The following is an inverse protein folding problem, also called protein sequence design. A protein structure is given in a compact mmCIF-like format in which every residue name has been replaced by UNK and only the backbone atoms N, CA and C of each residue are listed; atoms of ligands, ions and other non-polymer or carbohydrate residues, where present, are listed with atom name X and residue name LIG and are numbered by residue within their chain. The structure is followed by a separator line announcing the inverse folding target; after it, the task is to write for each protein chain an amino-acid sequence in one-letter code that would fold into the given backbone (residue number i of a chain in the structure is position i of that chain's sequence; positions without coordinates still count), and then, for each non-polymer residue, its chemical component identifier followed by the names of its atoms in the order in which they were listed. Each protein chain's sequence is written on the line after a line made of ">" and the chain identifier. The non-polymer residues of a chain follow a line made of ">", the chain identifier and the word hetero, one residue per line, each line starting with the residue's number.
data_IF_748185690287
#
_entry.id   IF_748185690287
#
_cell.length_a   1.000
_cell.length_b   1.000
_cell.length_c   1.000
_cell.angle_alpha   90.00
_cell.angle_beta   90.00
_cell.angle_gamma   90.00
#
_symmetry.space_group_name_H-M   'P 1'
#
loop_
_entity.id
_entity.type
_entity.pdbx_description
1 polymer ?
#
# COMPACT_ATOMS: atom_id res chain seq x y z
N UNK A 1 -14.85 -6.65 2.51
CA UNK A 1 -14.51 -5.31 2.64
C UNK A 1 -12.85 -5.08 2.35
N UNK A 2 -12.60 -4.33 1.71
CA UNK A 2 -10.86 -3.43 1.38
C UNK A 2 -11.05 -2.06 1.77
N UNK A 3 -9.81 -1.71 2.20
CA UNK A 3 -9.14 -0.66 3.29
C UNK A 3 -8.14 -0.63 2.52
N UNK A 4 -8.01 1.02 2.25
CA UNK A 4 -7.20 1.59 1.60
C UNK A 4 -6.42 2.90 2.21
N UNK A 5 -5.37 3.09 2.37
CA UNK A 5 -4.89 4.16 3.11
C UNK A 5 -3.65 5.08 2.54
N UNK A 6 -3.75 6.14 2.34
CA UNK A 6 -2.47 7.18 2.17
C UNK A 6 -1.69 7.77 3.00
N UNK A 7 -0.62 7.51 3.57
CA UNK A 7 -0.37 7.97 4.93
C UNK A 7 1.21 9.09 4.27
N UNK A 8 0.69 9.84 5.13
CA UNK A 8 1.49 11.13 5.13
C UNK A 8 2.98 11.47 5.87
N UNK A 9 4.28 10.83 6.00
CA UNK A 9 4.84 11.32 6.93
C UNK A 9 5.54 12.77 6.91
N UNK A 10 5.39 13.56 8.00
CA UNK A 10 6.05 14.76 7.67
C UNK A 10 7.39 14.26 8.99
N UNK A 11 9.14 14.31 8.52
CA UNK A 11 9.80 14.65 9.38
C UNK A 11 9.80 15.63 10.42
N UNK A 12 9.69 15.40 11.46
CA UNK A 12 10.40 16.00 12.68
C UNK A 12 8.51 16.47 12.95
N UNK A 13 7.66 16.52 12.20
CA UNK A 13 6.36 17.09 12.21
C UNK A 13 4.97 16.51 12.19
N UNK A 14 5.52 15.12 12.88
CA UNK A 14 4.10 14.46 12.60
C UNK A 14 3.66 13.31 11.50
N UNK A 15 2.29 13.24 11.46
CA UNK A 15 1.99 12.60 10.09
C UNK A 15 0.68 12.92 9.49
N UNK A 16 0.06 12.48 8.99
CA UNK A 16 -1.53 12.77 8.00
C UNK A 16 -1.84 11.84 7.40
N UNK A 17 -2.64 11.13 7.86
CA UNK A 17 -3.34 10.10 6.60
C UNK A 17 -4.81 10.06 6.10
N UNK A 18 -5.27 9.51 5.22
CA UNK A 18 -6.70 9.37 4.62
C UNK A 18 -6.72 7.93 4.79
N UNK A 19 -7.71 7.43 4.46
CA UNK A 19 -7.99 6.20 4.74
C UNK A 19 -9.67 6.41 4.11
N UNK A 20 -9.89 4.75 2.89
CA UNK A 20 -11.23 4.43 2.58
C UNK A 20 -11.56 3.20 2.30
N UNK A 21 -12.62 2.93 2.51
CA UNK A 21 -13.75 1.79 2.76
C UNK A 21 -14.32 1.11 1.71
N UNK A 22 -13.61 0.04 1.02
CA UNK A 22 -14.45 -0.31 0.21
C UNK A 22 -15.50 -1.42 0.26
N UNK A 23 -16.55 -1.28 0.66
CA UNK A 23 -17.71 -2.69 0.94
C UNK A 23 -17.61 -3.43 -0.25
N UNK A 24 -17.66 -4.87 -0.10
CA UNK A 24 -17.16 -6.17 -0.65
C UNK A 24 -18.01 -7.03 -0.05
N UNK A 25 -19.09 -7.84 -1.13
CA UNK A 25 -20.45 -8.65 -0.30
C UNK A 25 -19.91 -9.97 -1.36
N UNK A 26 -19.21 -9.88 -1.47
CA UNK A 26 -17.91 -11.47 -1.82
C UNK A 26 -17.02 -12.01 -0.90
N UNK A 27 -16.75 -13.32 -0.92
CA UNK A 27 -15.90 -13.99 -0.07
C UNK A 27 -14.33 -14.31 -0.68
N UNK A 28 -13.41 -13.97 -0.53
CA UNK A 28 -12.64 -14.37 -1.09
C UNK A 28 -11.57 -15.02 -0.35
N UNK A 29 -10.83 -15.66 -0.85
CA UNK A 29 -9.79 -16.25 -0.65
C UNK A 29 -8.33 -15.37 -0.24
N UNK A 30 -7.55 -15.85 0.52
CA UNK A 30 -6.59 -15.22 1.00
C UNK A 30 -5.53 -14.17 -0.13
N UNK A 31 -5.60 -15.86 -0.88
CA UNK A 31 -4.33 -14.89 -2.15
C UNK A 31 -5.12 -13.85 -2.93
N UNK A 32 -6.15 -14.14 -3.09
CA UNK A 32 -7.61 -13.36 -3.70
C UNK A 32 -7.64 -11.79 -3.42
N UNK A 33 -7.93 -12.24 -2.20
CA UNK A 33 -7.93 -10.84 -1.27
C UNK A 33 -6.90 -9.94 -1.32
N UNK A 34 -5.09 -10.62 -1.06
CA UNK A 34 -4.32 -9.79 -1.05
C UNK A 34 -3.88 -9.04 -3.04
N UNK A 35 -3.95 -9.79 -3.81
CA UNK A 35 -4.24 -9.43 -4.86
C UNK A 35 -4.84 -8.11 -5.36
N UNK A 36 -6.84 -8.25 -5.07
CA UNK A 36 -7.05 -6.92 -5.09
C UNK A 36 -6.78 -5.92 -4.19
N UNK A 37 -6.41 -6.26 -3.17
CA UNK A 37 -6.20 -4.64 -2.66
C UNK A 37 -4.67 -4.51 -3.01
N UNK A 38 -3.90 -5.25 -3.53
CA UNK A 38 -2.67 -4.41 -4.15
C UNK A 38 -3.22 -3.84 -5.45
N UNK A 39 -4.28 -4.56 -6.40
CA UNK A 39 -4.45 -3.55 -7.47
C UNK A 39 -5.60 -2.22 -7.12
N UNK A 40 -6.03 -2.38 -5.93
CA UNK A 40 -6.83 -1.50 -5.77
C UNK A 40 -5.70 0.25 -5.33
N UNK A 41 -4.46 -0.30 -4.36
CA UNK A 41 -3.78 0.70 -4.32
C UNK A 41 -3.15 0.93 -5.28
N UNK A 42 -2.07 0.22 -6.56
CA UNK A 42 -1.90 0.53 -7.46
C UNK A 42 -2.77 1.80 -8.48
N UNK A 43 -3.71 1.01 -8.50
CA UNK A 43 -4.66 2.11 -9.21
C UNK A 43 -4.93 3.71 -9.04
N UNK A 44 -5.13 3.62 -7.01
CA UNK A 44 -4.88 4.55 -6.40
C UNK A 44 -3.48 5.74 -7.04
N UNK A 45 -2.38 5.09 -6.59
CA UNK A 45 -0.88 5.41 -6.99
C UNK A 45 -1.00 6.18 -8.08
N UNK A 46 -1.19 5.30 -9.69
CA UNK A 46 -1.38 6.03 -10.75
C UNK A 46 -2.47 6.93 -10.96
N UNK A 47 -3.38 7.16 -10.67
CA UNK A 47 -4.57 8.85 -9.95
C UNK A 47 -3.94 9.48 -9.26
N UNK A 48 -3.27 9.19 -8.03
CA UNK A 48 -2.45 10.10 -7.38
C UNK A 48 -1.86 11.09 -7.95
N UNK A 49 -0.51 10.25 -8.01
CA UNK A 49 1.01 10.62 -8.87
C UNK A 49 0.88 11.95 -9.59
N UNK A 50 0.48 11.41 -10.45
CA UNK A 50 -0.04 12.61 -11.95
C UNK A 50 -0.83 14.00 -11.08
N UNK A 51 -1.01 13.80 -10.45
CA UNK A 51 -2.23 14.37 -10.02
C UNK A 51 -0.87 15.71 -8.93
N UNK A 52 -0.43 14.81 -7.71
CA UNK A 52 0.30 15.24 -6.99
C UNK A 52 1.57 16.01 -7.68
N UNK A 53 2.29 15.52 -8.74
CA UNK A 53 3.25 16.00 -9.68
C UNK A 53 3.00 17.30 -10.28
N UNK A 54 1.17 17.63 -10.43
CA UNK A 54 0.98 18.47 -11.41
C UNK A 54 0.85 20.17 -10.36
N UNK A 55 0.37 19.49 -8.86
CA UNK A 55 0.13 20.34 -7.46
C UNK A 55 1.34 20.55 -6.85
N UNK A 56 2.08 20.16 -6.93
CA UNK A 56 3.47 20.11 -6.05
C UNK A 56 5.10 20.78 -6.84
N UNK A 57 4.27 21.06 -8.17
CA UNK A 57 5.95 21.65 -9.06
C UNK A 57 6.81 21.14 -9.52
N UNK A 58 6.92 19.41 -8.62
CA UNK A 58 8.06 18.31 -9.45
C UNK A 58 8.71 17.95 -8.04
N UNK A 59 7.97 18.61 -7.11
CA UNK A 59 9.24 18.55 -5.73
C UNK A 59 9.24 16.99 -6.12
N UNK A 60 10.34 16.37 -5.32
CA UNK A 60 10.73 15.00 -5.37
C UNK A 60 10.17 14.89 -4.18
N UNK A 61 8.69 13.37 -3.91
CA UNK A 61 8.48 12.57 -3.08
C UNK A 61 8.40 11.36 -4.02
N UNK A 62 9.26 10.56 -2.52
CA UNK A 62 8.98 8.98 -2.74
C UNK A 62 7.77 8.70 -2.45
N UNK A 63 6.79 8.25 -3.48
CA UNK A 63 5.94 7.00 -2.83
C UNK A 63 6.27 5.61 -2.47
N UNK A 64 5.81 4.91 -1.84
CA UNK A 64 6.10 3.78 -1.68
C UNK A 64 4.44 2.95 -1.64
N UNK A 65 4.48 1.60 -2.45
CA UNK A 65 3.26 0.72 -1.78
C UNK A 65 3.54 -0.11 -0.81
N UNK A 66 3.20 0.09 0.34
CA UNK A 66 3.25 -1.07 1.49
C UNK A 66 2.41 -2.36 1.11
N UNK A 67 3.15 -3.77 1.19
CA UNK A 67 1.82 -4.90 1.16
C UNK A 67 2.26 -5.35 2.44
N UNK A 68 0.70 -5.53 2.86
CA UNK A 68 0.95 -5.95 4.59
C UNK A 68 0.61 -7.74 4.45
N UNK A 69 1.56 -8.46 3.92
CA UNK A 69 1.47 -9.86 4.06
C UNK A 69 2.86 -10.29 4.68
N UNK A 70 2.41 -11.29 5.50
CA UNK A 70 3.31 -12.16 6.70
C UNK A 70 4.35 -13.01 5.55
N UNK A 71 5.40 -13.55 5.91
CA UNK A 71 6.50 -14.51 5.55
C UNK A 71 6.15 -16.36 5.70
N UNK A 72 5.33 -16.38 5.86
CA UNK A 72 4.58 -17.81 5.92
C UNK A 72 4.16 -18.17 4.56
N UNK A 73 5.44 -19.65 4.45
CA UNK A 73 5.30 -20.54 3.63
C UNK A 73 4.22 -20.26 2.40
N UNK A 74 3.11 -21.13 2.28
CA UNK A 74 2.27 -20.42 0.99
C UNK A 74 2.36 -19.59 0.55
N UNK A 75 2.52 -18.15 1.36
CA UNK A 75 2.58 -16.73 0.66
C UNK A 75 3.59 -16.16 0.02
N UNK A 76 4.77 -17.09 0.24
CA UNK A 76 5.75 -16.85 -0.75
C UNK A 76 6.09 -15.97 -1.75
N UNK A 77 5.73 -17.30 -2.62
CA UNK A 77 5.51 -16.86 -4.00
C UNK A 77 4.21 -15.97 -4.59
N UNK A 78 3.13 -15.57 -3.90
CA UNK A 78 2.38 -14.61 -4.10
C UNK A 78 2.57 -13.57 -3.70
N UNK A 79 3.77 -13.38 -2.22
CA UNK A 79 4.19 -12.24 -2.28
C UNK A 79 5.57 -11.92 -3.52
N UNK A 80 6.23 -12.67 -4.28
CA UNK A 80 7.09 -12.15 -5.31
C UNK A 80 6.23 -11.66 -6.32
N UNK A 81 5.06 -12.23 -6.84
CA UNK A 81 4.11 -11.72 -7.85
C UNK A 81 3.51 -10.70 -7.60
N UNK A 82 3.09 -9.94 -6.69
CA UNK A 82 2.94 -9.07 -5.88
C UNK A 82 4.08 -7.81 -6.04
N UNK A 83 4.94 -8.13 -5.53
CA UNK A 83 6.00 -7.28 -5.84
C UNK A 83 6.57 -6.93 -6.84
N UNK A 84 6.97 -7.81 -7.46
CA UNK A 84 6.65 -7.75 -9.15
C UNK A 84 5.98 -7.02 -9.94
N UNK A 85 4.52 -7.19 -9.40
CA UNK A 85 3.25 -6.21 -10.12
C UNK A 85 3.64 -4.76 -10.05
N UNK A 86 4.19 -4.69 -8.41
CA UNK A 86 3.55 -3.22 -7.80
C UNK A 86 5.45 -2.37 -8.42
N UNK A 87 6.45 -2.93 -8.62
CA UNK A 87 7.45 -2.43 -8.99
C UNK A 87 7.60 -2.38 -10.66
N UNK A 88 6.86 -3.63 -11.05
CA UNK A 88 6.71 -3.09 -12.70
C UNK A 88 5.69 -2.03 -13.28
N UNK A 89 4.58 -1.79 -12.18
CA UNK A 89 4.15 -0.55 -12.46
C UNK A 89 4.86 0.73 -12.11
N UNK A 90 6.11 0.75 -11.84
CA UNK A 90 6.91 1.68 -11.38
C UNK A 90 6.70 2.45 -10.19
N UNK A 91 6.32 1.45 -8.84
CA UNK A 91 6.40 2.11 -8.10
C UNK A 91 7.25 0.85 -6.85
N UNK A 92 7.54 1.59 -6.08
CA UNK A 92 8.50 1.05 -4.74
C UNK A 92 7.77 0.35 -3.74
N UNK A 93 7.72 -1.29 -3.82
CA UNK A 93 6.97 -2.18 -3.06
C UNK A 93 7.68 -2.21 -1.75
N UNK A 94 7.38 -2.15 -0.57
CA UNK A 94 7.24 -2.55 0.78
C UNK A 94 6.84 -3.48 1.60
N UNK A 95 7.55 -4.99 1.88
CA UNK A 95 7.07 -5.83 2.43
C UNK A 95 7.67 -5.71 4.01
N UNK A 96 6.80 -6.20 4.94
CA UNK A 96 7.50 -6.68 6.60
C UNK A 96 8.41 -7.69 6.08
N UNK A 97 10.07 -7.44 7.12
CA UNK A 97 9.95 -6.42 7.93
C UNK A 97 10.27 -5.00 7.97
N UNK A 98 10.18 -4.29 6.08
CA UNK A 98 10.88 -2.99 5.82
C UNK A 98 9.26 -1.86 6.55
N UNK A 99 8.34 -2.68 6.05
CA UNK A 99 7.18 -1.90 6.44
C UNK A 99 6.18 -1.52 7.78
N UNK A 100 7.19 -2.28 8.78
CA UNK A 100 7.46 -2.11 10.44
C UNK A 100 6.99 -0.74 10.94
N UNK A 101 7.61 -0.33 10.34
CA UNK A 101 7.11 1.51 11.07
C UNK A 101 5.45 1.54 10.73
N UNK A 102 5.12 1.44 9.47
CA UNK A 102 3.54 1.34 9.50
C UNK A 102 3.05 0.79 10.32
N UNK A 103 3.13 -0.95 10.89
CA UNK A 103 2.70 -1.70 11.76
C UNK A 103 2.48 -1.08 12.87
N UNK A 104 3.65 -1.03 13.58
CA UNK A 104 3.69 -0.22 14.81
C UNK A 104 2.27 1.34 14.98
N UNK A 105 2.07 1.71 14.12
CA UNK A 105 1.10 3.05 14.30
C UNK A 105 -0.24 2.27 14.52
N UNK A 106 -0.65 1.06 12.96
CA UNK A 106 -1.67 0.22 12.53
C UNK A 106 -2.43 -0.40 13.81
N UNK A 107 -0.92 -0.84 14.91
CA UNK A 107 -1.36 -1.78 15.93
C UNK A 107 -1.78 -1.16 17.27
N UNK A 108 -1.91 0.47 17.19
CA UNK A 108 -2.35 1.32 17.90
C UNK A 108 -3.83 1.62 18.26
N UNK A 109 -4.55 1.41 17.11
CA UNK A 109 -6.15 1.24 17.14
C UNK A 109 -6.90 0.15 16.86
N UNK A 110 -6.07 -1.31 17.35
CA UNK A 110 -6.54 -2.28 17.66
C UNK A 110 -6.78 -2.49 19.11
#
# INVERSE_FOLDING_TARGET
>A
DFVTAIVIHRQGLGGRYFWLKIPQDQTYSLRAKIYTETIISLELAQKLVPKLKSLLDGENYALEIHIDVGESGPTREMIKEVVGMVNGNGFPAKTKPESFGAFVVADRHT
#
